data_IF_646758888680
#
_entry.id   IF_646758888680
#
_cell.length_a   1.000
_cell.length_b   1.000
_cell.length_c   1.000
_cell.angle_alpha   90.00
_cell.angle_beta   90.00
_cell.angle_gamma   90.00
#
_symmetry.space_group_name_H-M   'P 1'
#
loop_
_entity.id
_entity.type
_entity.pdbx_description
1 polymer ?
#
# COMPACT_ATOMS: atom_id res chain seq x y z
N UNK A 1 -2.56 -1.03 -22.23
CA UNK A 1 -1.24 -1.86 -21.45
C UNK A 1 -0.50 -0.95 -20.64
N UNK A 2 -0.53 -0.92 -19.64
CA UNK A 2 0.32 0.24 -18.98
C UNK A 2 1.65 -0.41 -18.56
N UNK A 3 2.72 0.57 -19.73
CA UNK A 3 4.28 0.13 -19.89
C UNK A 3 4.80 0.53 -18.62
N UNK A 4 4.79 -0.56 -17.70
CA UNK A 4 5.85 -0.13 -16.52
C UNK A 4 7.56 -0.49 -17.38
N UNK A 5 8.33 -0.20 -17.06
CA UNK A 5 9.94 -1.16 -17.17
C UNK A 5 9.59 -2.09 -16.41
N UNK A 6 10.43 -3.05 -16.99
CA UNK A 6 11.07 -4.75 -16.23
C UNK A 6 11.42 -4.05 -15.01
N UNK A 7 10.58 -4.65 -13.65
CA UNK A 7 11.67 -4.61 -12.50
C UNK A 7 12.34 -3.31 -12.19
N UNK A 8 10.87 -2.10 -12.03
CA UNK A 8 10.33 -0.87 -11.68
C UNK A 8 9.83 -0.81 -10.43
N UNK A 9 9.83 -1.73 -9.17
CA UNK A 9 8.94 -1.53 -8.32
C UNK A 9 8.80 -0.01 -7.87
N UNK A 10 9.73 0.70 -7.43
CA UNK A 10 9.71 1.85 -7.20
C UNK A 10 8.35 2.56 -8.26
N UNK A 11 8.41 2.58 -9.02
CA UNK A 11 7.46 3.30 -9.97
C UNK A 11 5.95 2.87 -10.07
N UNK A 12 5.20 1.70 -9.35
CA UNK A 12 4.71 1.05 -8.44
C UNK A 12 4.08 1.65 -7.60
N UNK A 13 2.62 2.50 -7.79
CA UNK A 13 2.07 2.92 -6.30
C UNK A 13 1.33 1.93 -5.14
N UNK A 14 1.36 0.69 -6.18
CA UNK A 14 1.08 -0.60 -5.26
C UNK A 14 1.63 -0.89 -4.41
N UNK A 15 3.13 -0.84 -4.23
CA UNK A 15 4.23 -1.41 -3.80
C UNK A 15 4.17 -0.42 -2.73
N UNK A 16 3.71 0.79 -2.63
CA UNK A 16 3.49 1.91 -1.22
C UNK A 16 1.91 1.25 -0.39
N UNK A 17 1.28 0.70 -1.10
CA UNK A 17 -0.23 0.38 -0.22
C UNK A 17 0.39 -0.88 0.37
N UNK A 18 1.29 -1.72 -0.34
CA UNK A 18 1.44 -3.20 0.26
C UNK A 18 2.09 -2.80 1.51
N UNK A 19 2.99 -1.72 1.31
CA UNK A 19 4.21 -1.36 2.32
C UNK A 19 3.70 -1.15 3.49
N UNK A 20 2.07 -0.21 3.73
CA UNK A 20 1.40 0.18 4.66
C UNK A 20 0.97 -0.81 5.13
N UNK A 21 0.33 -1.60 4.69
CA UNK A 21 -0.89 -2.55 5.02
C UNK A 21 -0.15 -3.39 5.61
N UNK A 22 1.04 -4.32 5.16
CA UNK A 22 2.26 -4.90 5.96
C UNK A 22 2.57 -4.54 6.64
N UNK A 23 2.27 -3.46 7.30
CA UNK A 23 2.95 -2.60 8.76
C UNK A 23 1.53 -2.68 10.15
N UNK A 24 0.62 -2.63 9.62
CA UNK A 24 -0.27 -3.37 10.51
C UNK A 24 -0.62 -4.30 10.69
N UNK A 25 -0.49 -5.41 9.37
CA UNK A 25 -0.30 -6.78 9.88
C UNK A 25 0.57 -7.25 11.15
N UNK A 26 2.16 -6.57 10.67
CA UNK A 26 3.48 -6.48 11.62
C UNK A 26 2.99 -6.33 12.96
N UNK A 27 1.92 -4.83 13.43
CA UNK A 27 2.18 -4.79 14.40
C UNK A 27 0.49 -5.07 15.18
N UNK A 28 -0.33 -6.18 14.47
CA UNK A 28 -1.12 -6.86 14.86
C UNK A 28 -0.97 -8.35 15.09
N UNK A 29 0.13 -8.72 15.24
CA UNK A 29 1.02 -9.98 16.09
C UNK A 29 -0.40 -10.99 15.70
N UNK A 30 -0.74 -11.00 14.25
CA UNK A 30 -1.98 -11.87 13.78
C UNK A 30 -1.87 -13.70 13.99
N UNK A 31 -2.58 -13.91 15.10
CA UNK A 31 -2.05 -15.41 15.19
C UNK A 31 -3.68 -16.40 14.17
N UNK A 32 -4.37 -15.75 13.76
CA UNK A 32 -5.57 -16.57 13.03
C UNK A 32 -5.66 -15.99 12.04
N UNK A 33 -6.19 -16.44 10.90
CA UNK A 33 -6.50 -15.86 9.88
C UNK A 33 -7.72 -14.48 9.89
N UNK A 34 -8.63 -14.57 10.71
CA UNK A 34 -9.72 -14.02 10.87
C UNK A 34 -9.07 -12.67 11.31
N UNK A 35 -7.99 -12.61 12.44
CA UNK A 35 -7.20 -11.80 12.93
C UNK A 35 -6.10 -10.92 11.45
N UNK A 36 -5.65 -11.61 10.68
CA UNK A 36 -5.11 -11.24 9.45
C UNK A 36 -6.14 -10.64 8.52
N UNK A 37 -6.97 -10.87 8.32
CA UNK A 37 -7.96 -10.34 7.36
C UNK A 37 -8.68 -9.04 8.44
N UNK A 38 -8.56 -8.82 9.46
CA UNK A 38 -9.19 -7.35 10.11
C UNK A 38 -8.15 -6.66 10.33
N UNK A 39 -6.67 -6.91 10.63
CA UNK A 39 -5.34 -6.35 10.34
C UNK A 39 -5.33 -5.80 9.32
N UNK A 40 -5.54 -6.54 8.07
CA UNK A 40 -5.48 -6.10 5.93
C UNK A 40 -6.54 -4.71 6.48
N UNK A 41 -7.62 -5.00 6.78
CA UNK A 41 -8.83 -4.51 6.87
C UNK A 41 -8.48 -3.14 7.16
N UNK A 42 -8.64 -2.89 8.40
CA UNK A 42 -8.08 -1.76 9.27
C UNK A 42 -7.05 -1.05 8.86
N UNK A 43 -5.86 -1.35 7.96
CA UNK A 43 -4.36 -0.60 7.40
C UNK A 43 -5.61 -0.39 6.41
N UNK A 44 -6.15 -0.79 5.21
CA UNK A 44 -6.69 -0.49 4.22
C UNK A 44 -7.07 0.91 4.86
N UNK A 45 -8.33 0.36 5.50
CA UNK A 45 -9.22 1.96 6.54
C UNK A 45 -8.61 3.32 6.35
N UNK A 46 -7.39 3.24 6.75
CA UNK A 46 -6.45 3.92 7.25
C UNK A 46 -5.79 4.66 5.70
N UNK A 47 -6.41 4.34 4.51
CA UNK A 47 -5.61 5.03 3.47
C UNK A 47 -6.50 6.01 3.13
N UNK A 48 -5.93 7.41 2.98
CA UNK A 48 -6.89 8.76 2.49
C UNK A 48 -6.26 9.09 1.31
N UNK A 49 -7.10 9.31 0.14
CA UNK A 49 -7.13 9.84 -0.68
C UNK A 49 -6.21 10.87 -1.09
N UNK A 50 -6.49 11.83 -0.22
CA UNK A 50 -5.53 13.45 -0.27
C UNK A 50 -4.12 12.70 -0.05
N UNK A 51 -3.52 12.24 1.34
CA UNK A 51 -2.32 12.33 1.99
C UNK A 51 -1.53 11.21 1.78
N UNK A 52 -1.74 10.10 1.26
CA UNK A 52 -1.74 8.67 1.33
C UNK A 52 -1.29 8.13 -0.26
N UNK A 53 -2.37 8.09 -1.26
CA UNK A 53 -2.60 7.68 -2.63
C UNK A 53 -2.39 8.86 -3.37
N UNK A 54 -2.52 10.25 -3.42
CA UNK A 54 -1.72 11.30 -4.31
C UNK A 54 -0.26 11.51 -3.89
N UNK A 55 0.27 11.33 -2.57
CA UNK A 55 1.30 11.34 -2.48
C UNK A 55 2.47 10.22 -2.80
N UNK A 56 1.75 9.01 -2.89
CA UNK A 56 2.35 7.90 -3.53
C UNK A 56 2.70 7.88 -4.88
N UNK A 57 1.50 8.41 -5.96
CA UNK A 57 1.52 8.93 -7.30
C UNK A 57 2.81 9.32 -7.28
N UNK A 58 2.89 10.86 -6.76
CA UNK A 58 3.79 11.64 -6.98
C UNK A 58 5.16 11.31 -6.31
N UNK A 59 5.16 10.57 -5.44
CA UNK A 59 6.38 9.54 -5.09
C UNK A 59 6.79 8.94 -6.84
N UNK A 60 6.15 7.88 -7.11
CA UNK A 60 6.13 7.10 -8.25
C UNK A 60 6.08 8.35 -9.40
N UNK A 61 6.12 9.43 -9.28
CA UNK A 61 6.15 10.92 -10.38
C UNK A 61 5.48 10.67 -11.54
N UNK A 62 4.42 10.14 -11.36
CA UNK A 62 3.16 10.24 -12.02
C UNK A 62 1.66 11.68 -11.37
N UNK A 63 2.52 12.78 -10.66
CA UNK A 63 2.05 14.01 -10.54
C UNK A 63 2.61 14.80 -12.04
N UNK A 64 2.20 15.00 -12.75
CA UNK A 64 2.66 15.99 -13.63
C UNK A 64 1.15 16.99 -12.74
#
# INVERSE_FOLDING_TARGET
MWDLPLYSPDFNPIENLWSKAKTYVRAAETATQEMLHDAIQRGLETISLDDNVRNWFCHCCYCA
#
